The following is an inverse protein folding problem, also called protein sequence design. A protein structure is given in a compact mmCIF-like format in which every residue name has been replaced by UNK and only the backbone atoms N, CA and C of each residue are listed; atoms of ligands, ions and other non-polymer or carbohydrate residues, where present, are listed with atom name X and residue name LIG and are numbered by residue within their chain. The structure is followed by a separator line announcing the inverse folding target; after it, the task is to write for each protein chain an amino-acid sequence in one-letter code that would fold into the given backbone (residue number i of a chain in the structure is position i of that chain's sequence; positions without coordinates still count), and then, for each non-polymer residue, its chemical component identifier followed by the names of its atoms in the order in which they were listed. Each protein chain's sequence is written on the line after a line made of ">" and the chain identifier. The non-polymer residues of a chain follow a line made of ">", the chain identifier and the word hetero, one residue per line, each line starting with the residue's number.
data_IF_457325051815
#
_entry.id   IF_457325051815
#
_cell.length_a   1.000
_cell.length_b   1.000
_cell.length_c   1.000
_cell.angle_alpha   90.00
_cell.angle_beta   90.00
_cell.angle_gamma   90.00
#
_symmetry.space_group_name_H-M   'P 1'
#
loop_
_entity.id
_entity.type
_entity.pdbx_description
1 polymer ?
#
# COMPACT_ATOMS: atom_id res chain seq x y z
N UNK A 1 -20.44 13.24 -19.47
CA UNK A 1 -19.31 13.88 -19.39
C UNK A 1 -18.60 13.75 -18.17
N UNK A 2 -17.62 12.31 -17.72
CA UNK A 2 -16.67 12.40 -17.08
C UNK A 2 -15.38 13.47 -16.78
N UNK A 3 -14.86 14.32 -15.86
CA UNK A 3 -13.91 14.99 -16.44
C UNK A 3 -12.50 14.18 -16.78
N UNK A 4 -12.00 14.88 -17.20
CA UNK A 4 -10.65 14.21 -17.74
C UNK A 4 -9.45 13.62 -16.77
N UNK A 5 -9.64 14.27 -15.41
CA UNK A 5 -8.98 13.55 -14.49
C UNK A 5 -9.29 12.34 -13.98
N UNK A 6 -10.85 12.23 -13.63
CA UNK A 6 -11.52 10.63 -13.38
C UNK A 6 -11.09 9.61 -14.28
N UNK A 7 -11.42 10.33 -15.71
CA UNK A 7 -10.73 9.27 -16.85
C UNK A 7 -9.75 8.94 -16.60
N UNK A 8 -8.49 10.04 -16.34
CA UNK A 8 -7.15 9.21 -16.15
C UNK A 8 -6.60 8.50 -15.16
N UNK A 9 -7.25 8.56 -13.80
CA UNK A 9 -7.42 7.89 -12.70
C UNK A 9 -7.95 6.31 -12.66
N UNK A 10 -9.31 6.10 -14.48
CA UNK A 10 -9.78 4.83 -14.18
C UNK A 10 -9.16 4.21 -15.39
N UNK A 11 -8.21 4.97 -16.14
CA UNK A 11 -7.29 4.25 -17.46
C UNK A 11 -6.01 3.70 -16.37
N UNK A 12 -5.46 4.46 -15.28
CA UNK A 12 -4.33 3.78 -14.79
C UNK A 12 -4.52 3.02 -13.63
N UNK A 13 -5.80 2.60 -13.17
CA UNK A 13 -6.34 1.54 -12.26
C UNK A 13 -6.64 0.67 -13.32
N UNK A 14 -7.45 0.89 -14.26
CA UNK A 14 -7.57 -0.01 -15.45
C UNK A 14 -6.39 -1.17 -16.26
N UNK A 15 -5.31 -0.48 -15.64
CA UNK A 15 -4.17 -1.48 -16.67
C UNK A 15 -4.20 -2.02 -18.10
N UNK A 16 -4.88 -1.38 -18.69
CA UNK A 16 -5.26 -1.38 -19.76
C UNK A 16 -6.60 -2.70 -20.26
N UNK A 17 -7.59 -2.69 -19.05
CA UNK A 17 -8.03 -4.19 -19.09
C UNK A 17 -9.79 -3.16 -19.32
N UNK A 18 -10.20 -3.72 -20.10
CA UNK A 18 -11.64 -3.17 -20.81
C UNK A 18 -12.42 -3.28 -20.05
N UNK A 19 -12.60 -4.42 -19.74
CA UNK A 19 -13.60 -5.34 -18.67
C UNK A 19 -13.80 -4.10 -17.16
N UNK A 20 -12.20 -4.16 -16.79
CA UNK A 20 -12.26 -3.60 -15.61
C UNK A 20 -12.49 -1.89 -16.13
N UNK A 21 -12.22 -1.44 -16.78
CA UNK A 21 -12.09 0.36 -17.11
C UNK A 21 -13.95 0.13 -17.04
N UNK A 22 -14.79 -0.80 -17.89
CA UNK A 22 -16.14 -0.48 -17.22
C UNK A 22 -17.09 -0.71 -15.98
N UNK A 23 -16.02 -1.40 -15.37
CA UNK A 23 -16.54 -1.38 -13.95
C UNK A 23 -16.33 -0.41 -12.76
N UNK A 24 -15.03 0.19 -13.63
CA UNK A 24 -14.79 1.75 -12.93
C UNK A 24 -15.25 2.84 -13.21
N UNK A 25 -15.70 2.80 -14.53
CA UNK A 25 -17.01 3.79 -14.53
C UNK A 25 -18.29 3.67 -14.26
N UNK A 26 -18.75 2.06 -14.17
CA UNK A 26 -19.99 2.02 -13.18
C UNK A 26 -19.82 2.85 -11.67
N UNK A 27 -18.52 2.59 -11.31
CA UNK A 27 -18.33 2.77 -9.93
C UNK A 27 -18.15 4.58 -9.19
N UNK A 28 -17.94 4.83 -10.58
CA UNK A 28 -18.10 6.87 -10.49
C UNK A 28 -19.86 7.50 -9.87
N UNK A 29 -20.28 6.46 -10.32
CA UNK A 29 -21.98 6.78 -10.19
C UNK A 29 -22.47 6.86 -8.95
N UNK A 30 -21.26 6.04 -7.98
CA UNK A 30 -21.63 5.15 -6.41
C UNK A 30 -20.99 6.60 -5.83
N UNK A 31 -21.88 7.18 -4.64
CA UNK A 31 -21.52 7.90 -4.14
C UNK A 31 -20.58 8.28 -3.28
N UNK A 32 -19.42 7.29 -3.08
CA UNK A 32 -18.27 7.05 -2.28
C UNK A 32 -16.36 6.55 -3.92
N UNK A 33 -17.09 6.83 -4.84
CA UNK A 33 -16.14 6.89 -5.62
C UNK A 33 -14.76 5.06 -5.34
N UNK A 34 -15.80 4.26 -4.28
CA UNK A 34 -14.96 3.17 -4.11
C UNK A 34 -14.53 2.17 -5.37
N UNK A 35 -14.40 0.80 -5.12
CA UNK A 35 -13.88 -0.33 -6.05
C UNK A 35 -15.23 -0.63 -5.92
N UNK A 36 -15.81 -1.20 -7.81
CA UNK A 36 -16.34 -1.73 -8.36
C UNK A 36 -16.66 -3.00 -7.35
N UNK A 37 -17.62 -3.41 -6.95
CA UNK A 37 -18.04 -3.98 -5.67
C UNK A 37 -18.15 -5.73 -6.37
N UNK A 38 -18.43 -5.85 -7.45
CA UNK A 38 -18.29 -7.33 -8.52
C UNK A 38 -16.80 -7.29 -8.36
N UNK A 39 -15.53 -6.98 -9.11
CA UNK A 39 -14.09 -7.04 -8.62
C UNK A 39 -13.36 -6.89 -7.72
N UNK A 40 -13.76 -6.49 -6.82
CA UNK A 40 -13.67 -6.53 -5.02
C UNK A 40 -13.58 -7.97 -4.91
N UNK A 41 -15.03 -8.17 -4.97
CA UNK A 41 -15.76 -10.15 -4.51
C UNK A 41 -14.81 -10.86 -5.06
N UNK A 42 -14.14 -11.03 -6.47
CA UNK A 42 -13.75 -12.26 -7.33
C UNK A 42 -12.50 -11.61 -6.71
N UNK A 43 -11.62 -10.78 -6.66
CA UNK A 43 -10.53 -10.41 -5.76
C UNK A 43 -10.35 -10.75 -3.96
N UNK A 44 -10.89 -10.91 -3.20
CA UNK A 44 -11.41 -11.36 -1.84
C UNK A 44 -11.63 -13.00 -2.03
N UNK A 45 -12.40 -13.11 -3.24
CA UNK A 45 -12.60 -14.58 -2.98
C UNK A 45 -10.91 -15.61 -3.36
N UNK A 46 -9.67 -14.48 -4.56
CA UNK A 46 -8.77 -15.39 -4.48
C UNK A 46 -7.93 -15.41 -3.30
N UNK A 47 -8.57 -14.12 -2.64
CA UNK A 47 -7.50 -14.13 -1.27
C UNK A 47 -7.93 -14.52 0.05
N UNK A 48 -8.89 -14.95 0.11
CA UNK A 48 -9.80 -15.73 0.94
C UNK A 48 -9.29 -17.17 0.89
N UNK A 49 -9.43 -17.64 -0.20
CA UNK A 49 -8.80 -19.20 -0.61
C UNK A 49 -6.91 -19.48 -0.32
N UNK A 50 -6.15 -18.42 0.00
CA UNK A 50 -5.32 -18.70 0.57
C UNK A 50 -5.02 -19.27 2.09
N UNK A 51 -3.90 -19.81 2.40
CA UNK A 51 -3.45 -20.05 3.65
C UNK A 51 -3.71 -19.44 4.87
N UNK A 52 -4.09 -19.20 6.09
CA UNK A 52 -4.20 -18.28 6.81
C UNK A 52 -3.12 -17.06 7.17
N UNK A 53 -2.11 -17.54 7.16
CA UNK A 53 -0.34 -17.07 7.52
C UNK A 53 -0.42 -16.21 6.22
N UNK A 54 -0.59 -16.77 4.81
CA UNK A 54 -0.72 -15.54 3.56
C UNK A 54 -1.32 -14.92 3.50
N UNK A 55 -2.65 -14.65 4.36
CA UNK A 55 -3.97 -14.25 3.93
C UNK A 55 -3.19 -12.61 5.30
N UNK A 56 -2.77 -13.21 6.27
CA UNK A 56 -1.92 -12.21 7.20
C UNK A 56 -0.56 -11.42 6.62
N UNK A 57 0.19 -12.14 5.72
CA UNK A 57 1.15 -11.34 5.01
C UNK A 57 0.59 -10.25 4.38
N UNK A 58 -0.42 -10.62 3.65
CA UNK A 58 -1.15 -9.98 2.47
C UNK A 58 -2.05 -8.57 3.14
N UNK A 59 -2.51 -8.67 4.30
CA UNK A 59 -3.44 -7.98 5.21
C UNK A 59 -2.00 -7.03 5.32
N UNK A 60 -1.05 -7.11 5.82
CA UNK A 60 0.47 -6.88 6.48
C UNK A 60 0.86 -5.61 4.95
N UNK A 61 1.10 -6.13 3.71
CA UNK A 61 1.87 -5.29 2.96
C UNK A 61 0.76 -4.72 2.21
N UNK A 62 -0.28 -4.86 2.60
CA UNK A 62 -1.60 -4.10 1.71
C UNK A 62 -1.72 -2.65 2.11
N UNK A 63 -1.14 -2.54 3.78
CA UNK A 63 -1.06 -1.41 4.81
C UNK A 63 0.55 -0.37 4.17
N UNK A 64 1.55 -1.43 3.69
CA UNK A 64 2.58 -0.54 3.74
C UNK A 64 2.89 0.32 2.56
N UNK A 65 1.92 0.43 1.18
CA UNK A 65 1.56 0.99 0.85
C UNK A 65 2.14 0.34 -0.94
N UNK A 66 2.82 0.80 -1.87
CA UNK A 66 2.76 0.26 -3.24
C UNK A 66 3.68 -0.76 -3.53
N UNK A 67 5.01 -0.67 -2.67
CA UNK A 67 5.93 -1.33 -2.45
C UNK A 67 6.73 -1.84 -1.21
N UNK A 68 7.05 -2.76 -0.75
CA UNK A 68 7.34 -3.00 0.66
C UNK A 68 8.86 -4.24 0.01
N UNK A 69 9.51 -4.06 1.35
CA UNK A 69 10.69 -4.33 0.93
C UNK A 69 10.78 -6.00 2.18
N UNK A 70 11.02 -6.91 1.99
CA UNK A 70 11.34 -8.38 2.53
C UNK A 70 11.55 -8.05 4.19
N UNK A 71 12.88 -7.69 4.55
CA UNK A 71 13.22 -7.25 6.05
C UNK A 71 11.82 -6.08 6.76
N UNK A 72 11.39 -5.33 5.82
CA UNK A 72 10.46 -4.17 6.63
C UNK A 72 8.74 -5.27 6.48
N UNK A 73 8.42 -5.92 5.52
CA UNK A 73 7.09 -6.79 5.88
C UNK A 73 7.78 -7.72 6.89
N UNK A 74 8.76 -9.07 7.11
CA UNK A 74 9.10 -9.61 8.29
C UNK A 74 9.29 -8.96 9.86
N UNK A 75 9.51 -8.23 10.11
CA UNK A 75 9.07 -7.06 11.20
C UNK A 75 8.14 -6.58 11.14
N UNK A 76 7.39 -6.13 10.35
CA UNK A 76 5.97 -5.99 10.49
C UNK A 76 5.17 -7.06 10.68
N UNK A 77 5.41 -7.89 10.32
CA UNK A 77 4.33 -9.43 10.40
C UNK A 77 4.76 -10.05 11.22
N UNK A 78 5.66 -9.86 11.81
CA UNK A 78 6.35 -11.09 13.20
C UNK A 78 6.17 -12.36 13.00
N UNK A 79 6.36 -13.07 11.68
CA UNK A 79 6.11 -14.13 11.70
C UNK A 79 8.06 -14.80 11.37
N UNK A 80 7.75 -16.17 11.74
CA UNK A 80 9.27 -16.42 11.20
C UNK A 80 9.68 -17.12 9.85
N UNK A 81 10.66 -16.67 9.30
CA UNK A 81 11.44 -16.68 8.27
C UNK A 81 10.78 -17.44 7.08
N UNK A 82 11.07 -18.95 7.56
CA UNK A 82 10.59 -19.95 6.92
C UNK A 82 8.98 -19.79 6.49
N UNK A 83 8.34 -19.23 7.44
CA UNK A 83 6.59 -19.04 7.28
C UNK A 83 6.30 -18.42 6.24
N UNK A 84 6.92 -16.84 6.79
CA UNK A 84 6.87 -16.09 5.63
C UNK A 84 7.24 -16.25 3.99
N UNK A 85 8.21 -16.72 3.90
CA UNK A 85 8.91 -17.31 2.80
C UNK A 85 7.76 -18.11 2.27
N UNK A 86 6.52 -19.10 2.75
CA UNK A 86 6.28 -20.02 2.48
C UNK A 86 4.57 -19.06 1.99
N UNK A 87 4.36 -18.28 2.85
CA UNK A 87 3.02 -17.43 2.71
C UNK A 87 3.67 -16.54 0.77
N UNK A 88 4.79 -15.71 1.17
CA UNK A 88 4.72 -15.24 -0.18
C UNK A 88 5.29 -15.79 -1.22
N UNK A 89 5.34 -16.88 -1.25
CA UNK A 89 5.70 -18.14 -2.40
C UNK A 89 4.27 -18.48 -2.46
N UNK A 90 3.35 -18.60 -2.16
CA UNK A 90 1.62 -19.17 -2.07
C UNK A 90 1.34 -17.71 -2.96
N UNK A 91 1.55 -16.64 -2.15
CA UNK A 91 0.85 -15.56 -3.05
C UNK A 91 1.49 -14.79 -4.06
N UNK A 92 2.70 -15.39 -4.68
CA UNK A 92 3.01 -14.81 -5.65
C UNK A 92 2.84 -16.06 -6.86
N UNK A 93 2.34 -17.20 -6.28
CA UNK A 93 2.21 -18.56 -7.16
C UNK A 93 0.81 -17.76 -7.75
N UNK A 94 0.02 -17.88 -6.86
CA UNK A 94 -1.36 -16.98 -6.84
C UNK A 94 -1.92 -16.05 -7.38
N UNK A 95 -0.39 -15.01 -8.16
CA UNK A 95 -0.80 -14.41 -8.41
C UNK A 95 -1.37 -13.07 -7.98
N UNK A 96 -1.25 -12.96 -6.67
CA UNK A 96 -1.37 -11.63 -5.96
C UNK A 96 -0.46 -10.69 -5.69
N UNK A 97 0.83 -11.11 -5.68
CA UNK A 97 2.00 -10.60 -5.14
C UNK A 97 2.89 -10.70 -5.96
N UNK A 98 3.77 -10.27 -6.84
CA UNK A 98 4.89 -9.89 -7.53
C UNK A 98 5.96 -9.56 -6.85
N UNK A 99 7.03 -10.40 -6.98
CA UNK A 99 8.70 -9.88 -6.40
C UNK A 99 9.08 -8.81 -7.43
N UNK A 100 9.69 -7.85 -7.00
CA UNK A 100 10.54 -6.91 -7.56
C UNK A 100 12.13 -7.00 -7.29
N UNK A 101 13.24 -6.17 -8.30
CA UNK A 101 14.35 -6.52 -7.39
C UNK A 101 14.32 -5.51 -5.92
N UNK A 102 15.45 -5.77 -5.57
CA UNK A 102 16.31 -5.94 -3.90
C UNK A 102 14.98 -6.30 -3.24
N UNK A 103 14.45 -7.52 -3.57
CA UNK A 103 13.86 -8.50 -2.55
C UNK A 103 12.55 -7.64 -2.39
N UNK A 104 11.71 -6.85 -2.78
CA UNK A 104 10.89 -6.19 -2.67
C UNK A 104 9.62 -6.95 -3.32
N UNK A 105 8.72 -6.74 -2.56
CA UNK A 105 6.57 -6.93 -3.04
C UNK A 105 6.16 -6.10 -3.26
N UNK A 106 5.13 -6.39 -4.42
CA UNK A 106 4.51 -5.39 -4.26
C UNK A 106 3.11 -5.99 -5.20
N UNK A 107 1.10 -5.87 -4.66
CA UNK A 107 0.67 -6.25 -5.37
C UNK A 107 0.55 -6.29 -6.86
N UNK A 108 0.17 -7.55 -7.50
CA UNK A 108 -0.09 -7.83 -9.28
C UNK A 108 -1.02 -6.63 -9.61
N UNK A 109 -2.22 -6.29 -9.02
CA UNK A 109 -3.06 -5.22 -9.10
C UNK A 109 -3.62 -4.13 -7.69
N UNK A 110 -2.98 -3.00 -8.21
CA UNK A 110 -3.35 -2.26 -6.99
C UNK A 110 -5.16 -2.47 -6.52
N UNK A 111 -5.85 -2.57 -7.47
CA UNK A 111 -7.70 -3.18 -6.75
C UNK A 111 -7.57 -4.29 -5.82
N UNK A 112 -6.44 -5.59 -5.52
CA UNK A 112 -6.88 -5.76 -5.11
C UNK A 112 -5.53 -6.03 -3.41
N UNK A 113 -4.75 -4.94 -3.52
CA UNK A 113 -4.37 -3.83 -2.56
C UNK A 113 -5.54 -3.45 -1.48
N UNK A 114 -6.34 -2.74 -2.84
CA UNK A 114 -7.19 -1.17 -1.77
C UNK A 114 -8.72 -2.79 -1.66
N UNK A 115 -8.79 -3.93 -2.23
CA UNK A 115 -9.98 -4.89 -1.75
C UNK A 115 -9.46 -5.25 -0.32
N UNK A 116 -8.86 -5.89 -0.26
CA UNK A 116 -7.57 -6.66 1.02
C UNK A 116 -7.65 -5.22 1.99
N UNK A 117 -7.12 -4.46 1.78
CA UNK A 117 -6.78 -2.83 2.56
C UNK A 117 -7.79 -2.06 3.35
N UNK A 118 -9.49 -2.64 2.30
CA UNK A 118 -10.85 -2.26 3.20
C UNK A 118 -11.44 -2.93 3.99
N UNK A 119 -11.21 -4.62 3.84
CA UNK A 119 -11.92 -5.48 4.50
C UNK A 119 -10.98 -5.53 5.86
N UNK A 120 -9.87 -4.52 6.12
CA UNK A 120 -9.41 -4.79 7.24
C UNK A 120 -10.24 -3.52 8.24
N UNK A 121 -10.80 -4.41 9.99
CA UNK A 121 -11.17 -3.69 10.79
C UNK A 121 -10.23 -2.26 10.72
N UNK A 122 -11.14 -1.64 11.40
CA UNK A 122 -10.44 -0.14 11.98
C UNK A 122 -9.10 0.28 12.56
N UNK A 123 -9.36 -0.77 13.42
CA UNK A 123 -8.52 -1.34 14.57
C UNK A 123 -7.52 -2.10 14.06
N UNK A 124 -7.60 -2.74 13.49
CA UNK A 124 -6.36 -3.47 12.19
C UNK A 124 -5.49 -2.91 11.88
N UNK A 125 -6.19 -1.81 10.99
CA UNK A 125 -5.21 -0.84 10.25
C UNK A 125 -4.58 -0.08 10.96
N UNK A 126 -5.55 0.60 11.63
CA UNK A 126 -5.00 1.64 13.16
C UNK A 126 -3.28 1.07 13.56
N UNK A 127 -3.32 -0.69 13.94
CA UNK A 127 -2.24 -1.45 14.80
C UNK A 127 -1.12 -1.41 13.35
N UNK A 128 -1.77 -1.72 12.24
CA UNK A 128 -0.99 -2.09 10.96
C UNK A 128 -0.12 -0.72 10.76
N UNK A 129 -0.95 0.26 10.73
CA UNK A 129 0.48 1.71 10.24
C UNK A 129 0.80 2.05 11.38
N UNK A 130 0.88 2.09 12.89
CA UNK A 130 1.70 2.24 13.82
C UNK A 130 2.43 1.36 14.33
N UNK A 131 2.82 0.22 13.51
CA UNK A 131 4.16 -0.96 13.59
C UNK A 131 4.86 -0.26 12.32
N UNK A 132 4.24 -0.25 11.17
CA UNK A 132 5.34 0.11 10.05
C UNK A 132 5.83 1.67 10.30
N UNK A 133 4.85 2.70 10.96
CA UNK A 133 5.69 3.92 11.93
C UNK A 133 6.57 4.00 12.60
N UNK A 134 6.56 2.96 13.57
CA UNK A 134 7.78 2.63 14.59
C UNK A 134 9.13 1.88 13.78
N UNK A 135 8.49 0.95 12.54
CA UNK A 135 9.98 0.17 11.96
C UNK A 135 10.50 1.00 11.16
N UNK A 136 9.79 2.17 10.28
CA UNK A 136 10.19 3.53 9.69
C UNK A 136 11.24 4.12 10.58
N UNK A 137 11.09 4.43 11.27
CA UNK A 137 11.64 5.40 12.88
C UNK A 137 12.60 4.71 13.18
N UNK A 138 13.13 3.56 12.78
CA UNK A 138 14.45 3.17 13.07
C UNK A 138 15.88 3.82 13.22
N UNK A 139 16.89 3.46 13.48
CA UNK A 139 17.99 4.19 13.65
C UNK A 139 19.06 3.75 11.84
N UNK A 140 18.16 2.55 11.55
CA UNK A 140 18.64 2.27 10.00
C UNK A 140 18.25 3.28 8.75
N UNK A 141 16.65 3.56 9.34
CA UNK A 141 15.78 3.83 8.17
C UNK A 141 16.27 5.61 8.09
N UNK A 142 16.62 5.89 6.97
CA UNK A 142 16.97 7.48 6.28
C UNK A 142 16.19 8.60 6.38
N UNK A 143 16.18 9.78 6.54
CA UNK A 143 15.65 11.09 5.84
C UNK A 143 14.35 10.83 5.08
N UNK A 144 15.08 10.25 4.13
CA UNK A 144 13.68 9.53 2.89
C UNK A 144 12.67 9.26 3.12
N UNK A 145 12.52 8.60 4.32
CA UNK A 145 10.89 7.97 4.81
C UNK A 145 10.56 8.56 5.38
N UNK A 146 10.54 9.78 5.66
CA UNK A 146 9.97 10.92 6.51
C UNK A 146 8.87 11.22 5.90
N UNK A 147 8.26 11.24 5.12
CA UNK A 147 7.19 11.66 4.08
C UNK A 147 6.15 10.29 4.47
N UNK A 148 6.43 8.91 4.40
CA UNK A 148 5.58 8.17 4.48
C UNK A 148 5.77 7.42 5.81
N UNK A 149 6.64 7.60 6.92
CA UNK A 149 6.40 7.86 8.52
C UNK A 149 5.40 8.42 9.10
N UNK A 150 5.08 10.46 8.29
CA UNK A 150 4.49 10.90 8.63
C UNK A 150 2.35 10.12 8.10
N UNK A 151 2.52 9.63 6.72
CA UNK A 151 1.42 9.00 6.35
C UNK A 151 0.77 7.93 7.31
N UNK A 152 1.63 6.71 7.73
CA UNK A 152 1.57 5.85 8.91
C UNK A 152 1.58 6.39 10.14
N UNK A 153 1.93 7.39 10.78
CA UNK A 153 1.24 7.99 12.20
C UNK A 153 0.18 8.58 11.83
N UNK A 154 -0.23 8.97 11.22
CA UNK A 154 -1.73 9.94 10.93
C UNK A 154 -2.64 8.80 10.16
N UNK A 155 -2.53 7.45 10.26
CA UNK A 155 -3.60 6.83 9.46
C UNK A 155 -3.40 5.60 11.19
N UNK A 156 -2.53 5.56 11.72
CA UNK A 156 -2.38 5.30 13.23
C UNK A 156 -2.59 6.14 14.49
N UNK A 157 -3.21 7.16 14.05
CA UNK A 157 -3.71 7.97 15.03
C UNK A 157 -2.75 8.80 16.09
N UNK A 158 -1.38 8.48 15.73
CA UNK A 158 -0.39 9.29 16.54
C UNK A 158 -0.36 10.38 15.60
N UNK A 159 -1.05 11.41 15.90
CA UNK A 159 -0.75 12.81 15.96
C UNK A 159 0.20 13.61 15.90
N UNK A 160 1.21 14.36 16.99
CA UNK A 160 2.42 14.86 17.38
C UNK A 160 3.22 13.66 16.60
N UNK A 161 3.52 12.96 16.50
CA UNK A 161 4.86 12.17 15.63
C UNK A 161 4.07 11.82 14.06
N UNK A 162 3.14 12.21 13.84
CA UNK A 162 2.64 12.47 12.44
C UNK A 162 3.06 13.96 12.08
N UNK A 163 2.92 14.64 12.56
CA UNK A 163 3.23 16.48 12.78
C UNK A 163 5.06 16.75 12.34
N UNK A 164 5.36 15.69 13.39
CA UNK A 164 7.11 16.17 13.61
C UNK A 164 7.68 15.48 12.23
N UNK A 165 7.46 14.12 11.75
CA UNK A 165 7.63 13.47 10.50
C UNK A 165 7.00 14.56 9.37
N UNK A 166 6.35 15.01 9.24
CA UNK A 166 5.76 16.09 8.28
C UNK A 166 6.71 17.17 8.13
N UNK A 167 7.17 17.46 9.35
CA UNK A 167 8.26 19.16 8.91
C UNK A 167 9.25 18.23 9.11
N UNK A 168 9.80 17.53 9.11
CA UNK A 168 11.44 16.48 8.52
C UNK A 168 10.92 16.04 7.23
N UNK A 169 10.34 15.36 6.81
CA UNK A 169 9.87 15.19 5.21
C UNK A 169 9.86 16.96 4.26
N UNK A 170 9.21 17.91 5.33
CA UNK A 170 9.12 19.15 4.51
C UNK A 170 10.58 19.91 4.29
N UNK A 171 11.49 19.86 5.52
CA UNK A 171 12.44 19.96 4.90
C UNK A 171 13.88 19.29 4.66
N UNK A 172 13.83 17.96 4.42
CA UNK A 172 14.11 16.82 3.09
C UNK A 172 14.09 17.78 1.99
N UNK A 173 12.56 17.71 1.64
CA UNK A 173 12.09 18.06 0.26
C UNK A 173 12.74 19.67 -0.31
N UNK A 174 12.98 20.49 0.72
CA UNK A 174 13.44 21.71 0.56
C UNK A 174 15.29 21.39 0.35
N UNK A 175 15.61 21.16 0.99
CA UNK A 175 17.10 20.68 0.80
C UNK A 175 16.89 19.22 -0.89
N UNK A 176 16.39 18.60 -0.94
CA UNK A 176 16.57 18.09 -2.86
C UNK A 176 16.21 18.55 -3.16
N UNK A 177 15.21 19.71 -3.04
CA UNK A 177 14.46 20.48 -4.55
C UNK A 177 15.26 22.04 -4.08
N UNK A 178 16.34 22.23 -3.28
CA UNK A 178 17.08 23.39 -3.65
C UNK A 178 18.10 23.25 -4.76
N UNK A 179 18.41 22.11 -5.25
CA UNK A 179 19.82 22.17 -6.27
C UNK A 179 19.12 22.57 -8.27
N UNK A 180 18.28 23.64 -7.81
CA UNK A 180 17.89 24.23 -9.62
C UNK A 180 17.89 25.68 -9.67
N UNK A 181 17.65 26.44 -8.61
CA UNK A 181 17.52 27.74 -8.41
C UNK A 181 18.73 28.57 -8.76
N UNK A 182 19.97 28.04 -8.19
CA UNK A 182 21.35 29.15 -8.33
C UNK A 182 21.72 29.45 -9.61
N UNK A 183 21.26 28.67 -10.38
CA UNK A 183 21.48 29.54 -11.75
C UNK A 183 20.90 29.60 -13.04
N UNK A 184 20.49 30.76 -12.59
CA UNK A 184 20.63 31.97 -13.75
C UNK A 184 19.88 33.35 -13.36
#
# INVERSE_FOLDING_TARGET
>A
RLPDSTVRRIVERAEGNAFYAEELVAATDAPAGGVPSGLADVLLIRFEQLSETAQQVLRTAAVAGRRVGHDLLRDAVGLPEEELESALREAVERQLLVSGEGGTYSFRHALAREAVYADLLPGERARLHGAFARLLAGPDRRSDSAAERAHHYRESHDLPEALAASLEAADHAQRVGAPAEELR
#
